data_IF_640436976802
#
_entry.id   IF_640436976802
#
_cell.length_a   1.000
_cell.length_b   1.000
_cell.length_c   1.000
_cell.angle_alpha   90.00
_cell.angle_beta   90.00
_cell.angle_gamma   90.00
#
_symmetry.space_group_name_H-M   'P 1'
#
loop_
_entity.id
_entity.type
_entity.pdbx_description
1 polymer ?
#
# COMPACT_ATOMS: atom_id res chain seq x y z
N UNK A 1 22.99 2.30 -20.27
CA UNK A 1 22.63 2.93 -18.79
C UNK A 1 22.81 1.32 -17.99
N UNK A 2 24.35 1.28 -17.25
CA UNK A 2 23.92 0.58 -16.24
C UNK A 2 23.00 0.37 -15.39
N UNK A 3 22.10 -0.69 -15.20
CA UNK A 3 21.62 -0.59 -14.03
C UNK A 3 22.49 -1.45 -12.91
N UNK A 4 22.89 -0.17 -12.42
CA UNK A 4 22.97 -0.05 -10.63
C UNK A 4 22.11 -0.34 -10.29
N UNK A 5 22.02 -1.81 -9.61
CA UNK A 5 21.34 -2.39 -8.48
C UNK A 5 21.52 -1.87 -7.16
N UNK A 6 20.80 -0.77 -7.56
CA UNK A 6 20.15 -0.16 -5.57
C UNK A 6 20.13 -0.85 -5.38
N UNK A 7 20.75 -1.05 -3.82
CA UNK A 7 20.85 -2.61 -3.03
C UNK A 7 19.54 -2.36 -2.28
N UNK A 8 18.51 -2.80 -2.89
CA UNK A 8 17.10 -2.78 -2.12
C UNK A 8 16.95 -3.67 -1.01
N UNK A 9 17.24 -3.58 0.50
CA UNK A 9 17.33 -4.28 1.31
C UNK A 9 16.28 -5.32 1.79
N UNK A 10 16.08 -6.44 0.81
CA UNK A 10 15.03 -7.73 1.17
C UNK A 10 14.51 -7.30 2.29
N UNK A 11 15.60 -7.93 3.26
CA UNK A 11 15.69 -7.97 4.79
C UNK A 11 14.52 -6.74 5.55
N UNK A 12 14.52 -5.54 5.04
CA UNK A 12 14.02 -4.42 5.55
C UNK A 12 12.48 -4.96 5.42
N UNK A 13 12.66 -5.17 3.98
CA UNK A 13 11.02 -5.38 3.27
C UNK A 13 10.31 -6.85 4.08
N UNK A 14 11.63 -7.69 4.15
CA UNK A 14 10.84 -8.72 5.47
C UNK A 14 10.27 -8.42 6.65
N UNK A 15 10.56 -7.78 6.97
CA UNK A 15 9.91 -6.51 8.39
C UNK A 15 9.20 -6.37 8.33
N UNK A 16 8.42 -5.82 7.31
CA UNK A 16 7.13 -5.13 7.10
C UNK A 16 6.12 -6.13 6.78
N UNK A 17 6.67 -7.43 6.02
CA UNK A 17 5.70 -8.82 5.51
C UNK A 17 5.28 -8.95 7.31
N UNK A 18 6.07 -9.50 7.84
CA UNK A 18 5.72 -9.92 9.38
C UNK A 18 5.32 -9.25 10.33
N UNK A 19 5.45 -7.54 10.39
CA UNK A 19 4.62 -6.70 10.86
C UNK A 19 2.75 -7.08 10.69
N UNK A 20 2.87 -7.00 9.01
CA UNK A 20 1.49 -7.22 8.41
C UNK A 20 1.10 -8.45 8.83
N UNK A 21 1.56 -10.00 8.75
CA UNK A 21 1.05 -10.89 9.34
C UNK A 21 1.07 -11.31 10.59
N UNK A 22 1.62 -10.35 11.56
CA UNK A 22 1.77 -10.09 13.30
C UNK A 22 0.60 -9.25 13.43
N UNK A 23 0.00 -8.17 12.62
CA UNK A 23 -0.95 -7.18 12.50
C UNK A 23 -2.29 -8.21 12.24
N UNK A 24 -2.57 -8.93 11.18
CA UNK A 24 -3.54 -9.45 10.22
C UNK A 24 -4.13 -10.79 11.49
N UNK A 25 -3.20 -11.26 11.60
CA UNK A 25 -3.26 -12.21 13.09
C UNK A 25 -3.73 -12.03 14.44
N UNK A 26 -3.51 -10.41 15.03
CA UNK A 26 -3.98 -10.02 15.57
C UNK A 26 -5.26 -8.99 15.55
N UNK A 27 -5.94 -8.64 14.45
CA UNK A 27 -7.20 -8.40 14.08
C UNK A 27 -7.99 -9.83 13.81
N UNK A 28 -7.77 -10.91 13.68
CA UNK A 28 -8.62 -11.73 13.65
C UNK A 28 -8.95 -12.95 14.58
N UNK A 29 -8.25 -12.22 16.14
CA UNK A 29 -8.31 -12.02 17.22
C UNK A 29 -9.54 -10.98 18.00
N UNK A 30 -9.47 -9.96 17.35
CA UNK A 30 -9.91 -8.59 17.93
C UNK A 30 -11.57 -8.45 18.03
N UNK A 31 -11.94 -7.60 18.69
CA UNK A 31 -13.12 -7.36 18.65
C UNK A 31 -13.20 -6.46 17.31
N UNK A 32 -14.60 -6.32 16.67
CA UNK A 32 -15.18 -5.51 15.71
C UNK A 32 -14.22 -3.66 15.91
N UNK A 33 -14.65 -3.06 17.31
CA UNK A 33 -13.97 -1.71 18.13
C UNK A 33 -12.41 -2.06 17.64
N UNK A 34 -12.00 -3.06 17.20
CA UNK A 34 -10.58 -2.93 17.09
C UNK A 34 -9.83 -2.00 16.14
N UNK A 35 -10.64 -1.92 14.58
CA UNK A 35 -10.34 -0.84 13.58
C UNK A 35 -9.90 0.38 13.93
N UNK A 36 -11.47 0.97 14.60
CA UNK A 36 -11.38 2.38 15.41
C UNK A 36 -10.21 2.92 16.16
N UNK A 37 -9.77 2.01 16.78
CA UNK A 37 -8.60 1.79 17.86
C UNK A 37 -7.25 1.84 17.37
N UNK A 38 -6.98 1.02 16.20
CA UNK A 38 -6.11 0.88 14.85
C UNK A 38 -5.55 2.39 14.52
N UNK A 39 -7.04 2.65 14.17
CA UNK A 39 -7.08 3.60 13.43
C UNK A 39 -6.54 5.07 14.22
N UNK A 40 -6.92 5.10 15.12
CA UNK A 40 -6.79 6.47 16.26
C UNK A 40 -5.02 6.18 16.75
N UNK A 41 -4.74 4.95 17.10
CA UNK A 41 -3.39 4.69 17.85
C UNK A 41 -2.16 4.98 16.40
N UNK A 42 -2.97 4.82 15.11
CA UNK A 42 -2.11 4.79 13.74
C UNK A 42 -1.78 6.51 13.21
N UNK A 43 -2.79 6.97 13.48
CA UNK A 43 -2.79 8.73 13.31
C UNK A 43 -1.63 9.41 14.74
N UNK A 44 -2.07 8.63 16.00
CA UNK A 44 -1.19 9.40 17.10
C UNK A 44 0.18 8.55 16.68
N UNK A 45 0.29 7.51 16.16
CA UNK A 45 1.88 7.33 16.06
C UNK A 45 2.27 8.16 14.72
N UNK A 46 1.24 8.43 13.78
CA UNK A 46 1.60 8.96 12.08
C UNK A 46 2.71 10.31 12.58
N UNK A 47 1.63 11.38 13.76
CA UNK A 47 2.30 12.27 14.06
C UNK A 47 3.35 12.47 15.06
N UNK A 48 3.37 11.46 15.90
CA UNK A 48 4.70 11.63 16.58
C UNK A 48 6.21 10.81 15.70
N UNK A 49 6.08 10.54 14.89
CA UNK A 49 7.04 10.00 14.06
C UNK A 49 7.43 10.90 12.58
N UNK A 50 6.22 11.59 11.98
CA UNK A 50 6.71 12.54 11.47
C UNK A 50 7.48 13.78 12.41
N UNK A 51 6.72 14.05 12.83
CA UNK A 51 7.24 15.31 14.02
C UNK A 51 8.93 14.90 14.39
N UNK A 52 8.98 13.73 14.69
CA UNK A 52 10.03 13.37 15.12
C UNK A 52 11.18 13.11 13.77
N UNK A 53 10.73 12.87 13.07
CA UNK A 53 11.93 12.69 11.68
C UNK A 53 12.11 14.16 11.47
N UNK A 54 11.30 15.05 10.74
CA UNK A 54 11.44 16.49 10.83
C UNK A 54 12.14 17.07 11.85
N UNK A 55 11.95 16.74 12.95
CA UNK A 55 12.69 17.42 14.49
C UNK A 55 14.03 16.94 14.23
N UNK A 56 14.49 15.23 13.78
CA UNK A 56 15.35 14.96 13.54
C UNK A 56 16.45 15.55 11.99
N UNK A 57 15.65 15.41 11.14
CA UNK A 57 16.20 16.06 9.75
C UNK A 57 16.55 17.73 9.92
N UNK A 58 16.15 18.04 10.90
CA UNK A 58 16.13 19.94 11.70
C UNK A 58 17.72 19.83 12.15
N UNK A 59 17.68 18.91 12.99
CA UNK A 59 18.47 19.05 13.91
C UNK A 59 20.03 18.46 13.06
N UNK A 60 19.91 17.56 12.45
CA UNK A 60 21.82 17.30 11.85
C UNK A 60 21.40 17.85 10.63
N UNK A 61 21.04 18.97 10.40
CA UNK A 61 21.23 19.42 8.83
C UNK A 61 20.02 19.53 7.56
N UNK A 62 20.45 20.45 7.10
CA UNK A 62 19.48 20.27 5.77
C UNK A 62 19.37 19.16 4.71
N UNK A 63 18.92 18.52 4.54
CA UNK A 63 18.97 17.40 3.41
C UNK A 63 19.35 17.29 2.49
N UNK A 64 19.74 16.85 2.01
CA UNK A 64 20.66 16.57 0.25
C UNK A 64 20.04 16.37 -0.10
N UNK A 65 18.74 16.23 -0.48
CA UNK A 65 17.69 15.89 -1.73
C UNK A 65 17.79 16.63 -3.13
N UNK A 66 17.99 16.50 -3.78
CA UNK A 66 17.45 16.97 -5.13
C UNK A 66 16.29 15.79 -5.42
N UNK A 67 15.01 16.09 -6.14
CA UNK A 67 14.06 15.57 -6.64
C UNK A 67 14.06 15.00 -7.58
N UNK A 68 15.62 14.28 -8.37
CA UNK A 68 15.68 13.50 -9.13
C UNK A 68 14.42 12.12 -8.69
N UNK A 69 14.63 11.38 -9.89
CA UNK A 69 13.50 10.02 -9.65
C UNK A 69 14.42 8.87 -8.99
N UNK A 70 15.92 8.95 -8.46
CA UNK A 70 16.27 8.56 -7.58
C UNK A 70 17.29 9.53 -6.96
N UNK A 71 16.95 10.10 -5.15
CA UNK A 71 18.21 10.76 -4.52
C UNK A 71 19.22 9.47 -3.96
N UNK A 72 20.34 9.85 -3.99
CA UNK A 72 21.42 9.19 -3.57
C UNK A 72 20.94 8.30 -1.90
N UNK A 73 21.80 7.22 -1.76
CA UNK A 73 21.53 6.67 -0.32
C UNK A 73 21.99 7.89 0.66
N UNK A 74 21.08 7.95 1.80
CA UNK A 74 21.70 9.26 2.61
C UNK A 74 22.77 8.75 3.43
N UNK A 75 24.12 9.66 3.25
CA UNK A 75 25.20 9.28 3.98
C UNK A 75 25.22 10.07 5.31
N UNK A 76 24.15 11.00 4.85
CA UNK A 76 24.45 11.80 6.30
C UNK A 76 23.39 11.35 7.36
N UNK A 77 23.60 11.46 8.73
CA UNK A 77 22.22 11.49 9.79
C UNK A 77 21.20 12.30 9.71
N UNK A 78 21.09 13.61 8.86
CA UNK A 78 20.21 14.06 8.58
C UNK A 78 19.37 13.00 7.70
N UNK A 79 19.99 12.73 6.78
CA UNK A 79 19.32 11.88 5.64
C UNK A 79 18.52 10.81 5.93
N UNK A 80 18.89 9.78 7.05
CA UNK A 80 18.86 8.80 7.76
C UNK A 80 17.09 9.71 8.59
N UNK A 81 17.02 10.48 9.26
CA UNK A 81 15.81 10.92 9.65
C UNK A 81 14.79 11.58 8.57
N UNK A 82 15.09 11.69 7.71
CA UNK A 82 14.43 12.14 6.54
C UNK A 82 13.04 11.47 6.78
N UNK A 83 11.84 12.20 6.35
CA UNK A 83 10.16 11.34 5.96
C UNK A 83 9.74 11.04 4.78
N UNK A 84 11.30 11.85 3.94
CA UNK A 84 10.77 11.43 2.23
C UNK A 84 11.25 10.52 1.82
N UNK A 85 10.57 9.73 0.64
CA UNK A 85 10.28 8.80 0.06
C UNK A 85 11.75 7.93 -0.46
N UNK A 86 12.69 7.31 0.97
CA UNK A 86 13.38 5.98 0.48
C UNK A 86 13.47 4.81 1.43
N UNK A 87 13.40 3.83 0.66
CA UNK A 87 13.31 2.54 1.89
C UNK A 87 13.95 2.55 2.94
N UNK A 88 15.46 3.41 3.24
CA UNK A 88 17.04 3.19 4.19
C UNK A 88 16.54 4.04 4.95
N UNK A 89 15.98 5.21 4.82
CA UNK A 89 15.92 6.37 6.03
C UNK A 89 14.54 5.34 7.18
N UNK A 90 15.03 5.87 8.41
CA UNK A 90 14.81 5.29 9.52
C UNK A 90 13.25 6.39 9.58
N UNK A 91 13.65 7.32 9.71
CA UNK A 91 11.91 8.42 9.44
C UNK A 91 10.93 7.87 8.32
N UNK A 92 11.23 7.78 7.11
CA UNK A 92 10.34 6.86 6.33
C UNK A 92 9.89 5.76 6.69
N UNK A 93 10.78 5.07 6.49
CA UNK A 93 10.00 3.72 7.26
C UNK A 93 8.75 3.94 8.26
N UNK A 94 9.69 4.49 9.22
CA UNK A 94 8.77 4.36 10.66
C UNK A 94 7.54 5.21 9.97
N UNK A 95 7.19 6.55 9.52
CA UNK A 95 6.49 7.12 9.21
C UNK A 95 5.65 6.71 8.58
N UNK A 96 6.22 5.96 7.35
CA UNK A 96 5.44 4.86 6.30
C UNK A 96 4.49 3.76 7.06
N UNK A 97 5.21 3.12 7.85
CA UNK A 97 4.21 2.02 8.48
C UNK A 97 3.34 2.65 9.50
N UNK A 98 4.00 3.70 10.30
CA UNK A 98 2.63 4.63 10.67
C UNK A 98 0.98 4.77 9.99
N UNK A 99 1.37 5.27 8.96
CA UNK A 99 0.45 5.40 8.44
C UNK A 99 0.00 4.63 6.96
N UNK A 100 0.82 3.23 7.12
CA UNK A 100 -0.18 1.98 6.90
C UNK A 100 -1.30 1.66 7.86
N UNK A 101 -0.51 1.61 9.12
CA UNK A 101 -1.18 0.74 10.26
C UNK A 101 -2.73 1.77 10.14
N UNK A 102 -2.44 3.25 9.84
CA UNK A 102 -3.88 4.22 9.73
C UNK A 102 -4.73 3.99 9.07
N UNK A 103 -4.19 3.85 7.74
CA UNK A 103 -4.74 3.54 6.04
C UNK A 103 -5.35 2.26 6.74
N UNK A 104 -4.81 1.09 7.16
CA UNK A 104 -5.49 -0.27 7.81
C UNK A 104 -6.36 -0.12 9.02
N UNK A 105 -6.27 0.70 9.66
CA UNK A 105 -7.38 0.89 10.86
C UNK A 105 -8.37 1.55 10.04
N UNK A 106 -8.20 2.69 9.64
CA UNK A 106 -9.71 3.26 8.90
C UNK A 106 -10.47 2.34 8.09
N UNK A 107 -9.61 1.78 7.56
CA UNK A 107 -10.58 0.59 6.51
C UNK A 107 -11.45 -0.21 6.99
N UNK A 108 -11.14 -0.85 8.03
CA UNK A 108 -11.59 -1.68 8.69
C UNK A 108 -12.54 -0.87 9.84
N UNK A 109 -12.02 -0.10 10.66
CA UNK A 109 -13.06 1.24 11.18
C UNK A 109 -14.70 1.11 10.03
N UNK A 110 -13.87 1.88 8.89
CA UNK A 110 -15.30 2.02 7.78
C UNK A 110 -16.02 0.44 7.11
N UNK A 111 -15.13 -0.29 7.17
CA UNK A 111 -16.08 -1.76 7.01
C UNK A 111 -17.32 -1.62 8.27
N UNK A 112 -16.86 -1.58 9.27
CA UNK A 112 -18.09 -1.90 10.09
C UNK A 112 -18.85 -0.71 10.64
N UNK A 113 -19.02 0.26 9.61
CA UNK A 113 -19.80 1.20 9.26
C UNK A 113 -21.33 0.52 7.96
N UNK A 114 -22.92 1.11 8.74
CA UNK A 114 -23.94 1.01 7.67
C UNK A 114 -24.24 1.52 6.33
N UNK A 115 -24.82 1.00 5.67
CA UNK A 115 -25.01 0.54 4.27
C UNK A 115 -24.62 2.09 3.46
N UNK A 116 -24.67 2.95 3.82
CA UNK A 116 -24.36 4.19 3.40
C UNK A 116 -22.93 4.26 2.97
N UNK A 117 -22.24 3.97 3.95
CA UNK A 117 -21.05 4.24 3.79
C UNK A 117 -20.48 3.70 2.85
N UNK A 118 -20.82 2.01 3.56
CA UNK A 118 -19.88 1.29 2.65
C UNK A 118 -20.39 1.42 0.88
N UNK A 119 -21.62 1.98 0.47
CA UNK A 119 -21.62 2.44 -0.92
C UNK A 119 -20.81 3.12 -1.27
N UNK A 120 -20.62 4.59 -0.47
CA UNK A 120 -19.69 5.22 -1.10
C UNK A 120 -18.44 5.24 -1.22
N UNK A 121 -17.72 4.16 -0.41
CA UNK A 121 -15.92 3.56 -0.35
C UNK A 121 -16.20 2.45 -1.37
N UNK A 122 -16.97 1.90 -2.14
CA UNK A 122 -17.39 0.60 -2.77
C UNK A 122 -16.35 1.06 -3.91
N UNK A 123 -16.63 2.03 -4.61
CA UNK A 123 -15.40 2.32 -5.90
C UNK A 123 -13.64 2.48 -5.24
N UNK A 124 -13.17 2.42 -4.23
CA UNK A 124 -12.24 2.84 -3.56
C UNK A 124 -11.78 1.36 -3.50
N UNK A 125 -12.77 0.31 -2.46
CA UNK A 125 -12.68 -1.48 -2.04
C UNK A 125 -12.72 -1.70 -3.48
N UNK A 126 -13.46 -1.53 -4.69
CA UNK A 126 -13.13 -1.99 -6.00
C UNK A 126 -11.84 -1.71 -6.85
N UNK A 127 -11.44 -0.72 -6.36
CA UNK A 127 -9.75 -0.04 -6.69
C UNK A 127 -8.73 -1.47 -6.07
N UNK A 128 -8.73 -1.24 -4.68
CA UNK A 128 -7.65 -2.17 -4.24
C UNK A 128 -8.40 -3.84 -4.30
N UNK A 129 -9.36 -4.19 -4.51
CA UNK A 129 -9.55 -5.37 -5.47
C UNK A 129 -8.51 -5.60 -6.35
N UNK A 130 -8.39 -4.74 -7.27
CA UNK A 130 -7.55 -4.56 -8.67
C UNK A 130 -6.47 -4.02 -8.91
N UNK A 131 -5.45 -4.00 -7.50
CA UNK A 131 -4.27 -3.56 -7.21
C UNK A 131 -3.12 -3.72 -8.19
N UNK A 132 -3.12 -5.02 -9.04
CA UNK A 132 -1.90 -5.27 -9.80
C UNK A 132 -2.32 -5.35 -11.02
N UNK A 133 -3.76 -4.79 -11.38
CA UNK A 133 -4.24 -4.64 -12.78
C UNK A 133 -3.73 -3.14 -12.87
N UNK A 134 -3.95 -2.19 -11.79
CA UNK A 134 -4.14 -0.96 -11.26
C UNK A 134 -2.53 -0.80 -11.79
N UNK A 135 -1.86 -1.24 -11.02
CA UNK A 135 0.13 -0.83 -10.68
C UNK A 135 0.07 -0.98 -11.92
N UNK A 136 0.30 -2.15 -13.19
CA UNK A 136 0.86 -1.67 -14.11
C UNK A 136 0.33 -1.02 -15.24
N UNK A 137 -1.13 -0.55 -15.48
CA UNK A 137 -2.42 0.87 -15.99
C UNK A 137 -1.54 1.65 -15.89
N UNK A 138 -1.08 2.25 -14.03
CA UNK A 138 -0.28 3.23 -13.68
C UNK A 138 1.09 2.97 -14.28
N UNK A 139 2.05 1.94 -14.34
CA UNK A 139 2.96 1.93 -14.91
C UNK A 139 2.94 2.23 -16.42
N UNK A 140 2.35 1.82 -17.41
CA UNK A 140 1.98 2.09 -18.50
C UNK A 140 1.70 3.62 -18.87
N UNK A 141 0.75 4.38 -17.61
CA UNK A 141 0.56 5.80 -17.91
C UNK A 141 1.52 6.82 -17.59
N UNK A 142 2.47 5.95 -16.54
CA UNK A 142 3.85 7.00 -16.46
C UNK A 142 4.66 6.83 -17.70
N UNK A 143 5.04 5.91 -18.32
CA UNK A 143 5.17 5.50 -19.76
C UNK A 143 5.11 6.01 -20.92
N UNK A 144 3.73 6.24 -21.09
CA UNK A 144 3.35 7.08 -22.40
C UNK A 144 2.34 7.89 -22.71
N UNK A 145 2.28 8.52 -21.04
CA UNK A 145 1.36 9.81 -21.33
C UNK A 145 1.95 10.89 -20.52
N UNK A 146 2.88 10.71 -19.46
CA UNK A 146 3.14 11.40 -18.86
C UNK A 146 4.09 12.04 -19.67
N UNK A 147 4.95 12.21 -20.52
CA UNK A 147 6.04 12.67 -20.74
C UNK A 147 5.05 13.86 -21.47
N UNK A 148 3.81 13.86 -22.09
CA UNK A 148 3.19 14.73 -22.97
C UNK A 148 2.43 15.74 -21.53
N UNK A 149 1.78 15.14 -20.54
CA UNK A 149 1.42 15.77 -19.73
C UNK A 149 1.89 16.66 -18.51
N UNK A 150 2.92 15.80 -18.15
CA UNK A 150 3.86 16.39 -17.07
C UNK A 150 4.40 18.30 -17.47
N UNK A 151 4.81 18.50 -18.84
CA UNK A 151 4.69 20.02 -18.65
C UNK A 151 3.75 21.13 -18.11
N UNK A 152 2.34 20.21 -18.37
CA UNK A 152 0.88 20.96 -18.13
C UNK A 152 1.02 20.92 -16.88
N UNK A 153 1.02 20.12 -15.95
CA UNK A 153 1.04 20.21 -14.55
C UNK A 153 1.97 20.71 -13.53
N UNK A 154 2.73 21.79 -13.85
CA UNK A 154 3.57 22.53 -12.92
C UNK A 154 2.87 23.27 -12.18
N UNK A 155 1.29 23.22 -12.27
CA UNK A 155 0.81 24.13 -11.24
C UNK A 155 -0.13 23.28 -10.20
N UNK A 156 0.21 23.21 -8.89
CA UNK A 156 0.11 22.84 -7.90
C UNK A 156 -1.55 22.02 -7.74
N UNK A 157 -2.43 23.13 -8.26
CA UNK A 157 -3.85 23.04 -7.93
C UNK A 157 -4.35 22.36 -9.36
N UNK A 158 -3.58 21.86 -10.29
CA UNK A 158 -3.83 21.72 -11.49
C UNK A 158 -3.57 20.21 -11.44
N UNK A 159 -2.32 19.82 -10.99
CA UNK A 159 -1.79 18.53 -10.77
C UNK A 159 -2.64 18.09 -9.65
N UNK A 160 -2.98 18.37 -8.71
CA UNK A 160 -3.97 18.01 -7.44
C UNK A 160 -5.59 17.87 -8.11
N UNK A 161 -6.30 18.28 -9.03
CA UNK A 161 -7.45 18.49 -9.45
C UNK A 161 -7.10 16.71 -10.55
N UNK A 162 -6.33 17.09 -11.69
CA UNK A 162 -5.87 16.19 -12.58
C UNK A 162 -5.47 14.75 -12.23
N UNK A 163 -5.04 14.59 -10.87
CA UNK A 163 -4.96 13.28 -10.27
C UNK A 163 -6.09 12.88 -9.70
N UNK A 164 -6.76 13.72 -8.71
CA UNK A 164 -8.32 13.22 -8.18
C UNK A 164 -9.22 12.89 -9.32
N UNK A 165 -9.45 13.43 -10.66
CA UNK A 165 -10.05 13.06 -11.53
C UNK A 165 -9.87 11.95 -12.44
N UNK A 166 -8.22 11.18 -12.41
CA UNK A 166 -7.45 10.34 -12.76
C UNK A 166 -7.95 9.20 -11.63
N UNK A 167 -7.60 9.58 -10.59
CA UNK A 167 -7.88 8.20 -9.27
C UNK A 167 -9.29 7.97 -9.27
N UNK A 168 -10.28 9.13 -9.38
CA UNK A 168 -11.63 8.21 -9.36
C UNK A 168 -12.32 7.94 -10.12
N UNK A 169 -12.00 8.39 -11.96
CA UNK A 169 -12.19 7.53 -12.95
C UNK A 169 -11.79 6.35 -13.00
N UNK A 170 -10.81 6.34 -12.38
CA UNK A 170 -10.20 4.80 -12.52
C UNK A 170 -11.07 3.82 -11.22
N UNK A 171 -11.40 4.27 -10.29
CA UNK A 171 -11.87 3.74 -8.85
C UNK A 171 -13.64 3.09 -9.59
N UNK A 172 -13.92 4.30 -10.54
CA UNK A 172 -15.42 3.70 -11.11
C UNK A 172 -15.12 2.63 -12.12
N UNK A 173 -13.99 2.59 -12.89
CA UNK A 173 -14.06 2.09 -14.21
C UNK A 173 -13.67 0.22 -13.56
N UNK A 174 -12.91 0.47 -12.40
CA UNK A 174 -12.67 -0.53 -11.71
C UNK A 174 -14.03 -1.54 -10.79
N UNK A 175 -14.55 -0.31 -10.76
CA UNK A 175 -15.74 -0.52 -9.76
C UNK A 175 -16.95 -1.19 -11.00
N UNK A 176 -16.93 -0.53 -11.96
CA UNK A 176 -17.64 -0.99 -13.56
C UNK A 176 -17.13 -2.66 -14.00
N UNK A 177 -16.04 -2.74 -14.24
CA UNK A 177 -15.70 -3.97 -14.52
C UNK A 177 -15.89 -5.15 -13.09
N UNK A 178 -15.34 -5.07 -11.75
CA UNK A 178 -15.68 -5.65 -10.83
C UNK A 178 -17.27 -6.19 -10.47
N UNK A 179 -18.36 -5.19 -11.51
CA UNK A 179 -19.77 -5.49 -12.09
C UNK A 179 -19.75 -6.50 -12.99
N UNK A 180 -18.96 -6.92 -14.24
CA UNK A 180 -19.19 -7.49 -15.14
C UNK A 180 -17.97 -8.49 -14.69
N UNK A 181 -17.43 -8.72 -14.57
CA UNK A 181 -16.09 -9.82 -14.34
C UNK A 181 -15.83 -9.37 -12.56
N UNK A 182 -15.60 -10.82 -12.13
CA UNK A 182 -15.57 -11.32 -10.82
C UNK A 182 -14.11 -10.58 -10.21
N UNK A 183 -12.87 -10.77 -11.30
CA UNK A 183 -12.03 -10.18 -11.03
C UNK A 183 -11.44 -8.97 -11.97
N UNK A 184 -9.99 -8.57 -11.32
CA UNK A 184 -9.19 -7.66 -12.45
C UNK A 184 -8.79 -8.37 -13.61
N UNK A 185 -8.64 -8.09 -14.45
CA UNK A 185 -7.67 -9.10 -15.70
C UNK A 185 -6.26 -9.59 -14.96
N UNK A 186 -5.48 -8.82 -14.57
CA UNK A 186 -4.15 -9.55 -14.00
C UNK A 186 -4.13 -10.60 -13.16
N UNK A 187 -4.97 -9.57 -12.18
CA UNK A 187 -5.58 -10.81 -11.18
C UNK A 187 -6.06 -12.00 -11.54
N UNK A 188 -6.97 -12.17 -12.55
CA UNK A 188 -7.25 -13.55 -13.02
C UNK A 188 -6.43 -14.43 -13.64
N UNK A 189 -5.59 -13.43 -13.79
CA UNK A 189 -4.05 -14.36 -14.83
C UNK A 189 -2.81 -15.05 -13.87
N UNK A 190 -2.59 -13.64 -12.37
CA UNK A 190 -2.06 -14.51 -11.25
C UNK A 190 -2.85 -15.56 -10.63
N UNK A 191 -4.18 -15.34 -10.18
CA UNK A 191 -5.06 -16.45 -9.93
C UNK A 191 -4.85 -18.10 -10.49
N UNK A 192 -4.90 -17.78 -12.14
CA UNK A 192 -4.74 -18.81 -13.13
C UNK A 192 -3.78 -19.75 -12.78
N UNK A 193 -2.93 -18.89 -12.61
CA UNK A 193 -1.28 -19.43 -13.24
C UNK A 193 -0.73 -19.83 -11.79
N UNK A 194 -1.63 -19.14 -10.44
CA UNK A 194 -1.01 -19.48 -9.02
C UNK A 194 -1.84 -21.34 -8.72
N UNK A 195 -3.09 -21.32 -9.07
CA UNK A 195 -3.75 -22.71 -9.10
C UNK A 195 -3.37 -24.01 -10.43
N UNK A 196 -2.57 -23.58 -11.13
CA UNK A 196 -2.35 -24.46 -12.20
C UNK A 196 -0.60 -24.89 -11.82
N UNK A 197 -0.10 -24.33 -10.89
CA UNK A 197 1.37 -24.13 -10.00
C UNK A 197 1.21 -24.94 -8.57
N UNK A 198 1.05 -24.62 -8.17
CA UNK A 198 0.41 -24.96 -6.67
C UNK A 198 -0.86 -25.94 -6.36
N UNK A 199 -0.85 -27.03 -6.51
CA UNK A 199 -1.75 -28.07 -7.08
C UNK A 199 -2.14 -27.99 -5.52
N UNK A 200 -3.60 -27.79 -5.35
CA UNK A 200 -3.89 -28.30 -3.99
C UNK A 200 -3.80 -29.40 -3.09
N UNK A 201 -2.63 -28.88 -2.11
CA UNK A 201 -2.18 -30.43 -1.37
C UNK A 201 -4.12 -31.04 -1.16
N UNK A 202 -3.91 -32.16 -1.75
CA UNK A 202 -5.30 -33.00 -1.22
C UNK A 202 -5.33 -32.97 0.27
N UNK A 203 -6.84 -32.50 1.28
CA UNK A 203 -6.71 -33.23 2.45
C UNK A 203 -6.84 -34.56 2.21
N UNK A 204 -5.90 -35.09 2.82
CA UNK A 204 -5.71 -36.33 3.27
C UNK A 204 -6.47 -35.85 4.72
N UNK A 205 -7.99 -36.05 4.75
CA UNK A 205 -8.68 -35.85 5.89
C UNK A 205 -8.47 -37.09 6.29
N UNK A 206 -8.51 -37.49 8.20
CA UNK A 206 -8.40 -38.44 8.92
C UNK A 206 -9.18 -39.24 8.09
N UNK A 207 -9.30 -40.59 8.00
CA UNK A 207 -10.24 -41.44 7.86
C UNK A 207 -10.37 -41.76 8.73
N UNK A 208 -11.44 -41.47 9.72
CA UNK A 208 -12.13 -41.61 10.29
C UNK A 208 -12.84 -42.91 9.92
N UNK A 209 -11.78 -44.44 10.71
CA UNK A 209 -12.18 -45.75 10.69
C UNK A 209 -13.56 -45.71 11.33
N UNK A 210 -14.77 -45.93 10.63
CA UNK A 210 -15.62 -46.25 11.54
C UNK A 210 -15.47 -47.18 12.51
N UNK A 211 -15.79 -47.48 14.08
CA UNK A 211 -15.18 -48.39 14.79
C UNK A 211 -16.26 -49.97 14.19
N UNK A 212 -15.63 -50.73 14.44
CA UNK A 212 -16.49 -52.17 14.12
C UNK A 212 -16.62 -52.68 15.03
N UNK A 213 -18.02 -53.09 15.60
CA UNK A 213 -19.05 -53.28 16.16
C UNK A 213 -18.12 -53.90 17.21
#
# INVERSE_FOLDING_TARGET
RGLTLEYYPAILWLGFFFAGMALARWLSSSSPAAGGRLFLGGVAASVVVLTAGWAGADAFGPPSYDFGLAPPVPTTWAGHWTTYGFSDAVGWTLSSTALSVTVVGAALWVAGRPGLVRRLIAPFVALGQMALSFYLLHFLYLDTLWSDLAPSLDHTGVFLLVSLVFWTMFALLAQQWLRVLRWGPLETVLHVVTTAVIRPREREGPRIRAPMT
#
